data_IF_226801763916
#
_entry.id   IF_226801763916
#
_cell.length_a   1.000
_cell.length_b   1.000
_cell.length_c   1.000
_cell.angle_alpha   90.00
_cell.angle_beta   90.00
_cell.angle_gamma   90.00
#
_symmetry.space_group_name_H-M   'P 1'
#
loop_
_entity.id
_entity.type
_entity.pdbx_description
1 polymer ?
#
# COMPACT_ATOMS: atom_id res chain seq x y z
N UNK A 1 13.15 11.31 -6.43
CA UNK A 1 12.09 11.93 -7.38
C UNK A 1 12.48 13.48 -7.59
N UNK A 2 13.17 13.15 -8.88
CA UNK A 2 13.49 14.61 -9.32
C UNK A 2 12.15 15.87 -9.38
N UNK A 3 12.29 16.99 -9.66
CA UNK A 3 11.40 18.10 -10.65
C UNK A 3 11.07 17.46 -12.05
N UNK A 4 12.00 16.85 -12.86
CA UNK A 4 11.83 16.73 -14.28
C UNK A 4 11.40 15.02 -14.20
N UNK A 5 11.01 14.22 -13.44
CA UNK A 5 10.40 13.20 -13.47
C UNK A 5 8.84 13.27 -12.90
N UNK A 6 8.48 14.23 -12.14
CA UNK A 6 7.39 14.67 -11.75
C UNK A 6 7.01 15.24 -13.06
N UNK A 7 7.37 16.56 -13.82
CA UNK A 7 6.84 16.86 -15.33
C UNK A 7 6.51 16.37 -16.05
N UNK A 8 7.18 14.84 -16.18
CA UNK A 8 6.88 14.03 -17.39
C UNK A 8 5.69 13.31 -16.98
N UNK A 9 5.66 13.07 -15.90
CA UNK A 9 4.61 12.04 -15.32
C UNK A 9 3.47 12.60 -15.79
N UNK A 10 3.26 14.42 -15.50
CA UNK A 10 2.02 15.47 -15.81
C UNK A 10 2.07 15.69 -16.90
N UNK A 11 3.33 15.45 -18.13
CA UNK A 11 3.11 15.43 -19.54
C UNK A 11 2.58 14.49 -19.76
N UNK A 12 2.93 13.08 -19.48
CA UNK A 12 2.45 11.46 -19.98
C UNK A 12 0.83 11.56 -19.42
N UNK A 13 0.09 12.05 -18.58
CA UNK A 13 -0.88 12.08 -17.80
C UNK A 13 -1.00 10.92 -16.94
N UNK A 14 -0.11 10.57 -16.55
CA UNK A 14 0.02 9.35 -15.18
C UNK A 14 -0.21 10.17 -13.69
N UNK A 15 0.16 11.29 -13.88
CA UNK A 15 -0.56 12.16 -12.58
C UNK A 15 -1.25 13.41 -13.00
N UNK A 16 -2.50 13.38 -12.49
CA UNK A 16 -3.52 14.43 -12.64
C UNK A 16 -3.23 15.51 -12.46
N UNK A 17 -3.12 16.65 -12.82
CA UNK A 17 -2.54 18.21 -12.95
C UNK A 17 -3.88 18.93 -13.60
N UNK A 18 -3.57 20.08 -13.41
CA UNK A 18 -5.18 20.67 -13.09
C UNK A 18 -4.12 22.03 -13.48
N UNK A 19 -4.38 23.13 -14.45
CA UNK A 19 -3.61 24.26 -14.71
C UNK A 19 -4.51 25.33 -14.45
N UNK A 20 -4.35 26.45 -13.75
CA UNK A 20 -5.12 27.47 -13.18
C UNK A 20 -4.11 28.29 -13.71
N UNK A 21 -4.21 29.37 -14.61
CA UNK A 21 -3.53 30.44 -14.64
C UNK A 21 -2.40 30.23 -15.54
N UNK A 22 -1.27 30.40 -14.77
CA UNK A 22 0.23 29.94 -14.74
C UNK A 22 0.64 28.88 -14.24
N UNK A 23 -0.05 27.99 -13.36
CA UNK A 23 0.27 27.59 -12.30
C UNK A 23 -0.18 25.83 -13.00
N UNK A 24 0.86 25.04 -12.24
CA UNK A 24 0.05 23.67 -12.19
C UNK A 24 0.19 23.03 -10.95
N UNK A 25 -1.15 22.58 -10.78
CA UNK A 25 -1.92 21.89 -8.96
C UNK A 25 -2.05 20.67 -9.31
N UNK A 26 -1.64 19.59 -8.01
CA UNK A 26 -1.79 18.30 -8.31
C UNK A 26 -2.61 18.86 -6.81
N UNK A 27 -3.89 17.81 -7.28
CA UNK A 27 -5.03 17.78 -6.02
C UNK A 27 -4.85 16.79 -5.40
N UNK A 28 -4.66 16.70 -3.97
CA UNK A 28 -3.89 16.30 -2.93
C UNK A 28 -5.22 14.60 -3.29
N UNK A 29 -6.18 15.28 -2.70
CA UNK A 29 -7.15 13.70 -2.67
C UNK A 29 -6.85 12.92 -4.10
N UNK A 30 -6.93 13.22 -5.29
CA UNK A 30 -6.93 13.05 -6.64
C UNK A 30 -5.67 12.23 -6.79
N UNK A 31 -4.20 12.67 -6.03
CA UNK A 31 -2.99 11.95 -6.18
C UNK A 31 -2.98 10.64 -5.30
N UNK A 32 -4.20 10.60 -4.14
CA UNK A 32 -4.12 9.45 -3.28
C UNK A 32 -5.32 8.68 -3.50
N UNK A 33 -6.16 9.09 -4.52
CA UNK A 33 -6.86 8.59 -4.53
C UNK A 33 -6.12 7.22 -6.05
N UNK A 34 -5.22 8.04 -6.95
CA UNK A 34 -4.40 7.14 -8.22
C UNK A 34 -3.23 6.11 -7.02
N UNK A 35 -2.65 6.72 -6.55
CA UNK A 35 -1.83 5.83 -5.03
C UNK A 35 -2.73 5.01 -4.53
N UNK A 36 -3.32 4.95 -3.88
CA UNK A 36 -4.40 3.67 -3.57
C UNK A 36 -5.06 2.87 -4.76
N UNK A 37 -5.16 3.27 -5.99
CA UNK A 37 -6.05 2.53 -6.94
C UNK A 37 -4.68 1.85 -7.36
N UNK A 38 -3.66 2.50 -7.78
CA UNK A 38 -2.31 1.59 -8.61
C UNK A 38 -1.50 0.93 -7.18
N UNK A 39 -1.86 1.11 -5.64
CA UNK A 39 -1.11 0.19 -4.86
C UNK A 39 -1.62 -1.25 -5.02
N UNK A 40 0.12 -1.56 -5.43
CA UNK A 40 0.46 -3.31 -5.34
C UNK A 40 0.41 -3.51 -4.07
N UNK A 41 0.28 -3.03 -2.95
CA UNK A 41 -0.51 -3.80 -1.64
C UNK A 41 -1.27 -4.39 -1.12
N UNK A 42 -1.29 -5.90 -1.41
CA UNK A 42 -2.39 -6.63 -0.99
C UNK A 42 -2.68 -6.06 0.29
N UNK A 43 -4.41 -6.31 0.43
CA UNK A 43 -4.37 -5.91 2.13
C UNK A 43 -4.24 -7.21 2.92
N UNK A 44 -3.16 -6.86 3.21
CA UNK A 44 -2.67 -8.00 4.32
C UNK A 44 -3.87 -8.23 5.64
N UNK A 45 -4.76 -8.92 5.42
CA UNK A 45 -6.03 -9.57 6.19
C UNK A 45 -5.23 -10.24 6.87
N UNK A 46 -4.42 -9.80 7.78
CA UNK A 46 -4.12 -10.61 8.78
C UNK A 46 -5.15 -10.78 9.90
N UNK A 47 -5.73 -11.69 9.09
CA UNK A 47 -6.67 -12.55 9.98
C UNK A 47 -6.21 -13.11 11.35
N UNK A 48 -6.24 -12.14 12.43
CA UNK A 48 -5.57 -12.25 13.67
C UNK A 48 -6.56 -12.70 14.88
N UNK A 49 -6.99 -14.57 14.03
CA UNK A 49 -7.72 -15.16 15.34
C UNK A 49 -7.21 -16.77 14.39
N UNK A 50 -6.26 -16.75 14.38
CA UNK A 50 -5.55 -18.72 14.94
C UNK A 50 -4.64 -18.52 15.99
N UNK A 51 -4.66 -18.29 16.91
CA UNK A 51 -3.99 -18.70 18.35
C UNK A 51 -4.49 -20.29 18.08
N UNK A 52 -3.20 -21.17 17.91
CA UNK A 52 -3.51 -22.24 18.31
C UNK A 52 -3.38 -22.94 19.50
N UNK A 53 -4.65 -22.77 20.55
CA UNK A 53 -4.71 -23.82 21.68
C UNK A 53 -3.64 -24.32 21.88
N UNK A 54 -2.11 -23.54 22.39
CA UNK A 54 -0.96 -24.12 23.16
C UNK A 54 -1.70 -25.79 24.00
N UNK A 55 -1.86 -26.78 23.42
CA UNK A 55 -1.91 -28.25 23.80
C UNK A 55 -0.63 -28.52 24.34
N UNK A 56 -0.42 -28.09 26.01
CA UNK A 56 0.08 -28.67 26.53
C UNK A 56 0.71 -30.18 26.17
N UNK A 57 2.22 -29.72 26.04
CA UNK A 57 2.96 -31.22 25.90
C UNK A 57 2.75 -31.67 27.00
N UNK A 58 2.66 -33.28 27.65
CA UNK A 58 2.89 -33.72 28.60
C UNK A 58 4.30 -34.54 27.72
N UNK A 59 5.39 -34.42 28.65
CA UNK A 59 6.50 -34.95 28.61
C UNK A 59 6.13 -36.08 29.51
N UNK A 60 7.34 -37.43 29.70
CA UNK A 60 7.50 -38.06 28.90
C UNK A 60 7.17 -39.73 30.06
N UNK A 61 6.33 -40.62 29.19
CA UNK A 61 6.06 -41.90 29.69
C UNK A 61 6.90 -43.00 29.25
N UNK A 62 7.73 -44.03 29.73
CA UNK A 62 8.38 -45.16 29.16
C UNK A 62 7.92 -46.28 28.78
N UNK A 63 8.54 -47.22 28.32
CA UNK A 63 7.97 -48.82 27.88
C UNK A 63 8.07 -49.17 26.58
N UNK A 64 8.73 -49.63 25.62
CA UNK A 64 9.25 -51.15 26.01
C UNK A 64 10.54 -51.28 25.42
#
# INVERSE_FOLDING_TARGET
>A
MTKQGLYNWVREGIVPAYKVASTWLILRDDLKELIRTGSNQTRTTHDSTTDPPAVLSPDPAGSE
#
